data_IF_915851780623
#
_entry.id   IF_915851780623
#
_cell.length_a   1.000
_cell.length_b   1.000
_cell.length_c   1.000
_cell.angle_alpha   90.00
_cell.angle_beta   90.00
_cell.angle_gamma   90.00
#
_symmetry.space_group_name_H-M   'P 1'
#
loop_
_entity.id
_entity.type
_entity.pdbx_description
1 polymer ?
#
# COMPACT_ATOMS: atom_id res chain seq x y z
N UNK A 1 -9.42 25.53 7.25
CA UNK A 1 -8.96 24.29 6.93
C UNK A 1 -9.52 23.18 6.05
N UNK A 2 -8.38 23.32 4.95
CA UNK A 2 -9.13 22.63 3.88
C UNK A 2 -8.59 20.79 4.18
N UNK A 3 -9.64 19.83 4.20
CA UNK A 3 -9.13 18.40 4.51
C UNK A 3 -9.21 17.71 2.82
N UNK A 4 -8.30 16.99 2.65
CA UNK A 4 -8.52 15.87 1.51
C UNK A 4 -8.51 14.51 1.96
N UNK A 5 -8.75 13.93 0.70
CA UNK A 5 -9.03 12.35 1.41
C UNK A 5 -7.71 11.74 -0.19
N UNK A 6 -6.96 11.30 0.85
CA UNK A 6 -6.29 10.21 0.20
C UNK A 6 -6.50 8.92 0.17
N UNK A 7 -6.63 8.21 -0.77
CA UNK A 7 -6.79 6.72 -1.13
C UNK A 7 -5.99 6.19 -2.20
N UNK A 8 -5.46 5.18 -1.10
CA UNK A 8 -4.10 4.76 -1.51
C UNK A 8 -4.35 3.08 -1.98
N UNK A 9 -4.20 2.19 -2.69
CA UNK A 9 -4.16 1.44 -2.88
C UNK A 9 -2.36 0.46 -3.29
N UNK A 10 -2.44 -0.08 -2.25
CA UNK A 10 -0.83 -0.24 -1.90
C UNK A 10 -0.86 -2.16 -1.75
N UNK A 11 0.43 -2.77 -1.84
CA UNK A 11 0.62 -4.02 -1.80
C UNK A 11 0.58 -4.68 -0.86
N UNK A 12 -0.14 -5.72 -0.65
CA UNK A 12 -0.62 -6.14 0.51
C UNK A 12 1.10 -6.25 1.53
N UNK A 13 2.22 -6.72 1.08
CA UNK A 13 3.39 -7.38 1.69
C UNK A 13 3.57 -5.38 2.57
N UNK A 14 3.39 -4.45 1.74
CA UNK A 14 3.82 -3.04 2.27
C UNK A 14 2.92 -2.53 3.37
N UNK A 15 1.60 -3.02 3.24
CA UNK A 15 0.58 -2.22 4.15
C UNK A 15 0.74 -2.15 5.44
N UNK A 16 1.44 -3.19 5.99
CA UNK A 16 1.62 -3.47 7.24
C UNK A 16 2.99 -2.05 7.71
N UNK A 17 3.83 -1.70 7.09
CA UNK A 17 4.41 -1.06 7.38
C UNK A 17 4.51 0.45 7.25
N UNK A 18 3.21 0.84 6.14
CA UNK A 18 2.33 1.92 6.08
C UNK A 18 1.76 2.38 7.09
N UNK A 19 0.95 1.14 7.19
CA UNK A 19 -0.57 1.18 8.17
C UNK A 19 0.64 2.08 9.60
N UNK A 20 1.25 1.59 9.92
CA UNK A 20 2.28 0.93 11.19
C UNK A 20 3.14 2.62 11.31
N UNK A 21 3.37 3.21 10.00
CA UNK A 21 4.07 4.71 10.28
C UNK A 21 3.33 5.38 10.13
N UNK A 22 1.99 5.23 9.50
CA UNK A 22 0.96 6.25 9.56
C UNK A 22 0.32 6.75 11.56
N UNK A 23 0.45 5.34 11.58
CA UNK A 23 0.30 5.29 13.56
C UNK A 23 1.04 6.15 14.15
N UNK A 24 2.28 5.83 13.63
CA UNK A 24 3.22 6.59 14.92
C UNK A 24 3.32 8.27 14.41
N UNK A 25 2.88 8.08 13.46
CA UNK A 25 3.14 9.89 12.67
C UNK A 25 1.38 10.80 13.34
N UNK A 26 0.57 9.65 13.86
CA UNK A 26 -0.90 9.80 14.78
C UNK A 26 -2.01 10.35 13.85
N UNK A 27 -1.54 10.14 12.28
CA UNK A 27 -2.39 10.15 11.29
C UNK A 27 -3.47 9.05 11.38
N UNK A 28 -4.70 9.03 11.23
CA UNK A 28 -6.01 8.31 11.11
C UNK A 28 -6.35 8.18 9.74
N UNK A 29 -6.79 6.64 9.97
CA UNK A 29 -6.94 5.67 8.27
C UNK A 29 -7.78 5.03 8.59
N UNK A 30 -8.49 4.52 7.54
CA UNK A 30 -9.24 3.44 7.28
C UNK A 30 -8.30 2.12 6.54
N UNK A 31 -8.59 1.07 6.77
CA UNK A 31 -7.83 0.37 6.07
C UNK A 31 -8.85 -1.09 5.51
N UNK A 32 -8.89 -0.74 3.83
CA UNK A 32 -10.00 -1.95 2.87
C UNK A 32 -9.73 -2.91 3.09
N UNK A 33 -9.45 -4.24 3.37
CA UNK A 33 -9.21 -5.57 2.55
C UNK A 33 -10.32 -6.25 1.98
N UNK A 34 -10.03 -6.42 0.49
CA UNK A 34 -11.10 -7.02 -0.16
C UNK A 34 -10.98 -8.35 -0.04
N UNK A 35 -12.07 -9.14 -0.23
CA UNK A 35 -11.74 -10.66 -0.19
C UNK A 35 -12.46 -11.10 -1.64
N UNK A 36 -12.46 -10.80 -2.47
CA UNK A 36 -12.79 -11.14 -3.89
C UNK A 36 -11.73 -12.87 -4.66
N UNK A 37 -12.20 -13.25 -5.23
CA UNK A 37 -11.88 -14.41 -6.14
C UNK A 37 -10.87 -14.38 -7.43
N UNK A 38 -11.12 -12.49 -7.34
CA UNK A 38 -9.48 -12.59 -8.44
C UNK A 38 -8.35 -12.10 -7.97
N UNK A 39 -8.00 -11.83 -6.16
CA UNK A 39 -7.51 -11.27 -5.72
C UNK A 39 -6.23 -11.71 -5.41
N UNK A 40 -5.66 -12.39 -6.53
CA UNK A 40 -4.23 -12.83 -6.43
C UNK A 40 -3.42 -12.25 -5.96
N UNK A 41 -3.00 -10.88 -5.92
CA UNK A 41 -2.33 -10.27 -5.46
C UNK A 41 -2.38 -9.67 -4.53
N UNK A 42 -3.37 -9.23 -3.67
CA UNK A 42 -3.84 -9.20 -2.29
C UNK A 42 -3.27 -7.19 -2.29
N UNK A 43 -4.23 -6.65 -2.82
CA UNK A 43 -4.24 -5.16 -2.70
C UNK A 43 -4.75 -5.10 -1.47
N UNK A 44 -4.42 -3.93 -0.96
CA UNK A 44 -4.88 -3.14 0.47
C UNK A 44 -5.20 -1.60 -0.10
N UNK A 45 -6.86 -0.70 0.43
CA UNK A 45 -6.80 0.35 0.26
C UNK A 45 -6.71 0.69 1.12
N UNK A 46 -6.31 1.94 1.50
CA UNK A 46 -6.31 3.05 2.60
C UNK A 46 -6.92 3.83 2.68
N UNK A 47 -7.64 4.45 3.25
CA UNK A 47 -8.56 5.73 3.15
C UNK A 47 -7.64 6.70 4.13
N UNK A 48 -7.40 7.81 3.84
CA UNK A 48 -6.71 8.65 4.58
C UNK A 48 -7.33 10.43 4.28
N UNK A 49 -7.78 10.51 5.59
CA UNK A 49 -8.45 12.13 6.01
C UNK A 49 -7.41 12.84 6.26
N UNK A 50 -6.94 14.05 5.60
CA UNK A 50 -5.56 14.96 6.23
C UNK A 50 -5.81 16.15 5.95
N UNK A 51 -5.47 17.52 6.46
CA UNK A 51 -5.68 18.63 6.12
C UNK A 51 -4.72 18.80 4.87
N UNK A 52 -4.95 19.73 3.84
CA UNK A 52 -4.45 20.11 3.10
C UNK A 52 -2.22 20.00 3.58
N UNK A 53 -2.25 20.65 4.10
CA UNK A 53 -0.85 20.46 4.40
C UNK A 53 0.01 19.58 4.77
N UNK A 54 -0.57 18.47 4.75
CA UNK A 54 -0.10 16.78 5.43
C UNK A 54 -0.21 16.31 4.02
N UNK A 55 -0.96 16.02 2.73
CA UNK A 55 -1.09 16.25 1.41
C UNK A 55 0.94 15.12 1.61
N UNK A 56 1.42 16.41 1.30
CA UNK A 56 2.73 15.98 0.56
C UNK A 56 3.37 15.30 2.02
N UNK A 57 3.09 15.07 3.17
CA UNK A 57 4.15 14.48 4.02
C UNK A 57 3.69 12.83 3.51
N UNK A 58 2.43 12.41 3.82
CA UNK A 58 1.86 11.30 3.23
C UNK A 58 2.25 11.19 2.12
N UNK A 59 1.88 11.20 1.43
CA UNK A 59 2.49 10.72 -0.53
C UNK A 59 3.45 10.16 -0.33
N UNK A 60 4.94 11.39 0.33
CA UNK A 60 6.26 10.70 0.86
C UNK A 60 6.56 9.65 1.41
N UNK A 61 5.54 9.68 2.63
CA UNK A 61 5.74 8.33 3.36
C UNK A 61 4.92 6.99 2.81
N UNK A 62 4.20 6.97 1.65
CA UNK A 62 3.49 6.12 0.91
C UNK A 62 4.45 5.46 -0.60
N UNK A 63 5.10 6.65 -0.64
CA UNK A 63 5.84 6.45 -1.57
C UNK A 63 7.89 5.53 -1.01
N UNK A 64 7.82 6.15 -0.13
CA UNK A 64 9.10 5.61 0.57
C UNK A 64 9.07 3.92 1.28
N UNK A 65 7.73 3.58 1.21
CA UNK A 65 7.59 2.27 1.37
C UNK A 65 7.17 1.51 0.64
N UNK A 66 6.47 1.66 -0.65
CA UNK A 66 5.76 1.02 -1.41
C UNK A 66 6.53 1.27 -2.93
N UNK A 67 7.99 1.77 -3.14
CA UNK A 67 8.58 1.76 -4.21
C UNK A 67 8.35 0.40 -4.79
N UNK A 68 8.09 0.42 -6.42
CA UNK A 68 8.88 -0.77 -7.50
C UNK A 68 10.18 -1.24 -6.87
N UNK A 69 10.10 -2.81 -6.21
CA UNK A 69 11.10 -3.26 -6.86
C UNK A 69 11.30 -4.73 -6.90
N UNK A 70 11.69 -5.21 -7.17
CA UNK A 70 12.66 -6.84 -7.97
C UNK A 70 12.45 -7.77 -6.53
N UNK A 71 12.18 -8.91 -6.25
CA UNK A 71 12.00 -9.44 -4.96
C UNK A 71 12.43 -11.21 -6.14
N UNK A 72 13.00 -11.90 -5.26
CA UNK A 72 13.05 -13.29 -5.93
C UNK A 72 11.23 -14.10 -5.27
N UNK A 73 11.46 -14.85 -5.95
CA UNK A 73 9.92 -15.23 -6.26
C UNK A 73 10.20 -16.72 -5.03
N UNK A 74 9.47 -16.50 -3.98
CA UNK A 74 10.01 -18.13 -3.06
C UNK A 74 9.47 -19.05 -3.17
N UNK A 75 8.22 -19.27 -4.07
CA UNK A 75 7.50 -20.15 -4.46
C UNK A 75 8.05 -20.71 -5.12
N UNK A 76 8.88 -20.68 -6.37
CA UNK A 76 9.57 -21.54 -6.93
C UNK A 76 10.84 -22.54 -6.34
N UNK A 77 10.94 -22.60 -4.94
CA UNK A 77 11.49 -23.32 -4.32
C UNK A 77 10.58 -24.10 -3.59
N UNK A 78 9.28 -24.04 -3.01
CA UNK A 78 8.92 -24.66 -2.53
C UNK A 78 8.05 -25.94 -3.72
N UNK A 79 8.20 -25.54 -4.78
CA UNK A 79 7.48 -26.00 -5.43
C UNK A 79 7.85 -27.73 -6.20
N UNK A 80 9.26 -28.01 -5.16
CA UNK A 80 9.89 -28.99 -5.40
C UNK A 80 10.71 -29.33 -6.34
N UNK A 81 10.68 -28.04 -7.57
CA UNK A 81 11.40 -27.73 -8.56
C UNK A 81 12.65 -28.10 -8.59
N UNK A 82 13.29 -29.26 -9.94
CA UNK A 82 14.43 -29.81 -9.66
C UNK A 82 15.63 -28.39 -9.86
N UNK A 83 16.92 -28.77 -9.13
CA UNK A 83 17.78 -28.09 -9.12
C UNK A 83 18.02 -26.79 -10.19
N UNK A 84 17.72 -27.57 -11.50
CA UNK A 84 17.76 -26.31 -12.60
C UNK A 84 16.67 -25.42 -12.57
N UNK A 85 15.81 -25.53 -11.66
CA UNK A 85 14.94 -24.21 -11.91
C UNK A 85 15.66 -23.17 -10.84
N UNK A 86 16.83 -23.33 -10.72
CA UNK A 86 17.95 -21.97 -10.14
C UNK A 86 17.19 -20.87 -11.08
N UNK A 87 16.54 -20.45 -11.91
CA UNK A 87 16.31 -19.16 -12.02
C UNK A 87 15.64 -18.42 -10.98
N UNK A 88 16.43 -17.72 -10.79
CA UNK A 88 15.96 -16.26 -9.92
C UNK A 88 15.08 -15.79 -10.52
N UNK A 89 14.12 -16.17 -10.15
CA UNK A 89 12.49 -15.65 -11.12
C UNK A 89 12.30 -14.58 -10.09
N UNK A 90 12.86 -13.52 -10.97
CA UNK A 90 12.82 -11.81 -9.98
C UNK A 90 11.54 -11.63 -10.81
N UNK A 91 10.45 -11.26 -9.05
CA UNK A 91 8.63 -10.26 -9.78
C UNK A 91 9.18 -8.99 -9.29
N UNK A 92 8.26 -8.28 -10.21
CA UNK A 92 8.03 -6.97 -9.75
C UNK A 92 7.38 -6.30 -8.85
N UNK A 93 7.16 -6.27 -7.86
CA UNK A 93 6.59 -5.93 -5.99
C UNK A 93 6.49 -4.82 -5.82
N UNK A 94 5.65 -4.58 -5.39
CA UNK A 94 4.99 -2.94 -4.48
C UNK A 94 4.37 -1.66 -5.65
N UNK A 95 4.79 -1.38 -5.52
CA UNK A 95 4.15 0.14 -5.70
C UNK A 95 2.91 0.68 -5.83
N UNK A 96 2.08 1.79 -5.51
CA UNK A 96 1.30 2.52 -5.22
C UNK A 96 0.33 3.05 -6.12
N UNK A 97 -0.79 2.75 -5.74
CA UNK A 97 -1.79 3.75 -6.65
C UNK A 97 -2.34 5.22 -5.96
N UNK A 98 -2.54 6.34 -6.00
CA UNK A 98 -2.70 7.19 -5.27
C UNK A 98 -3.70 7.86 -5.63
N UNK A 99 -4.94 8.07 -5.14
CA UNK A 99 -5.58 9.11 -5.50
C UNK A 99 -5.86 10.63 -4.27
N UNK A 100 -5.51 12.10 -4.97
CA UNK A 100 -6.13 13.01 -3.52
C UNK A 100 -7.80 13.80 -3.80
N UNK A 101 -8.28 13.33 -3.44
CA UNK A 101 -9.26 14.04 -3.24
C UNK A 101 -9.82 15.70 -2.93
N UNK A 102 -10.63 16.27 -2.91
CA UNK A 102 -11.21 17.61 -2.62
C UNK A 102 -12.00 16.99 -1.05
N UNK A 103 -12.22 16.75 -0.07
CA UNK A 103 -13.29 16.86 0.40
C UNK A 103 -14.13 18.05 0.97
N UNK A 104 -15.94 18.40 0.60
CA UNK A 104 -16.40 19.26 0.37
C UNK A 104 -16.84 19.48 2.23
N UNK A 105 -16.72 18.59 2.83
CA UNK A 105 -17.50 18.94 4.10
C UNK A 105 -17.15 17.33 4.91
N UNK A 106 -16.59 17.71 6.25
CA UNK A 106 -16.56 16.89 7.41
C UNK A 106 -16.51 16.90 8.64
N UNK A 107 -17.15 15.81 8.94
CA UNK A 107 -17.58 15.75 10.31
C UNK A 107 -17.22 14.38 11.13
N UNK A 108 -17.17 14.93 12.66
CA UNK A 108 -17.08 13.64 13.29
C UNK A 108 -17.79 13.74 14.34
N UNK A 109 -18.52 12.71 14.76
CA UNK A 109 -19.41 12.97 15.55
C UNK A 109 -19.32 11.99 16.93
#
# INVERSE_FOLDING_TARGET
MIMKMITAIVNKKDAGEVCDTLSEEKITFTKISTMGGFLKAGNVTLLIGVEDDKVGFVLELIKKHCAKRMEPMPSVVNAGVPAFGYYKTEVLVGGATVFVTNVEQFEKF
#
